data_IF_831950758296
#
_entry.id   IF_831950758296
#
_cell.length_a   1.000
_cell.length_b   1.000
_cell.length_c   1.000
_cell.angle_alpha   90.00
_cell.angle_beta   90.00
_cell.angle_gamma   90.00
#
_symmetry.space_group_name_H-M   'P 1'
#
loop_
_entity.id
_entity.type
_entity.pdbx_description
1 polymer ?
#
# COMPACT_ATOMS: atom_id res chain seq x y z
N UNK A 1 29.99 -22.16 8.68
CA UNK A 1 28.66 -22.21 9.63
C UNK A 1 28.38 -20.67 9.70
N UNK A 2 29.18 -19.89 10.43
CA UNK A 2 28.85 -18.85 10.67
C UNK A 2 28.51 -17.56 9.44
N UNK A 3 28.96 -17.71 8.43
CA UNK A 3 28.84 -16.91 7.08
C UNK A 3 27.05 -16.81 6.27
N UNK A 4 26.82 -18.65 7.03
CA UNK A 4 25.91 -19.23 6.01
C UNK A 4 24.51 -18.40 7.26
N UNK A 5 24.56 -18.34 8.59
CA UNK A 5 23.81 -18.05 9.35
C UNK A 5 23.55 -16.55 9.23
N UNK A 6 24.21 -16.03 9.09
CA UNK A 6 24.47 -14.32 8.69
C UNK A 6 23.80 -14.30 7.73
N UNK A 7 24.02 -14.70 6.88
CA UNK A 7 23.18 -14.43 5.14
C UNK A 7 21.77 -14.77 4.99
N UNK A 8 21.56 -15.90 6.35
CA UNK A 8 19.83 -16.42 6.19
C UNK A 8 19.52 -15.16 7.12
N UNK A 9 19.87 -14.56 8.05
CA UNK A 9 19.26 -13.44 8.93
C UNK A 9 19.02 -12.61 8.04
N UNK A 10 19.77 -11.59 7.43
CA UNK A 10 19.66 -10.88 6.76
C UNK A 10 18.99 -11.03 5.38
N UNK A 11 18.75 -12.79 4.85
CA UNK A 11 17.60 -12.86 3.94
C UNK A 11 16.32 -12.54 3.96
N UNK A 12 16.46 -13.41 5.85
CA UNK A 12 14.97 -13.03 6.22
C UNK A 12 14.06 -11.62 6.29
N UNK A 13 15.13 -10.89 7.05
CA UNK A 13 14.84 -9.51 7.59
C UNK A 13 14.28 -9.20 5.91
N UNK A 14 15.43 -8.65 5.06
CA UNK A 14 14.98 -8.47 3.62
C UNK A 14 14.12 -8.84 3.53
N UNK A 15 13.81 -10.25 3.04
CA UNK A 15 11.83 -10.65 2.79
C UNK A 15 11.34 -10.01 3.54
N UNK A 16 11.21 -10.33 4.15
CA UNK A 16 10.15 -10.01 5.72
C UNK A 16 9.93 -8.20 5.35
N UNK A 17 10.38 -7.42 5.44
CA UNK A 17 10.69 -6.14 5.48
C UNK A 17 10.13 -5.70 3.16
N UNK A 18 10.34 -6.20 2.80
CA UNK A 18 10.03 -5.98 1.57
C UNK A 18 8.62 -6.41 1.54
N UNK A 19 8.02 -7.80 2.20
CA UNK A 19 6.86 -8.20 1.96
C UNK A 19 6.18 -6.98 2.66
N UNK A 20 6.54 -6.37 3.84
CA UNK A 20 5.55 -5.71 4.66
C UNK A 20 5.27 -4.25 3.87
N UNK A 21 6.62 -3.57 3.51
CA UNK A 21 6.37 -2.54 2.28
C UNK A 21 5.69 -2.90 1.46
N UNK A 22 5.12 -4.01 0.82
CA UNK A 22 4.40 -4.29 -0.35
C UNK A 22 2.87 -4.26 -0.10
N UNK A 23 2.33 -4.56 1.33
CA UNK A 23 1.21 -4.66 2.06
C UNK A 23 1.27 -3.13 2.48
N UNK A 24 2.25 -2.23 2.47
CA UNK A 24 1.76 -1.16 2.68
C UNK A 24 1.54 -0.31 1.98
N UNK A 25 2.19 -0.35 0.65
CA UNK A 25 2.34 0.43 -0.53
C UNK A 25 0.36 -0.08 -1.50
N UNK A 26 0.44 -1.51 -0.96
CA UNK A 26 -1.19 -1.79 -1.32
C UNK A 26 -2.08 -1.45 -0.94
N UNK A 27 -2.15 -0.95 0.66
CA UNK A 27 -3.11 -0.33 1.57
C UNK A 27 -3.16 0.99 1.34
N UNK A 28 -1.96 1.50 0.99
CA UNK A 28 -1.79 3.28 0.37
C UNK A 28 -2.89 3.24 -0.67
N UNK A 29 -2.09 2.17 -2.01
CA UNK A 29 -3.21 2.59 -3.29
C UNK A 29 -4.60 2.25 -3.21
N UNK A 30 -5.07 1.18 -2.55
CA UNK A 30 -6.45 1.05 -1.96
C UNK A 30 -7.25 1.94 -1.50
N UNK A 31 -6.79 2.41 -0.88
CA UNK A 31 -7.65 3.22 0.42
C UNK A 31 -6.39 5.11 0.78
N UNK A 32 -5.45 4.99 0.86
CA UNK A 32 -4.76 5.78 1.23
C UNK A 32 -4.79 6.91 0.43
N UNK A 33 -5.01 6.60 -1.11
CA UNK A 33 -5.42 7.90 -2.31
C UNK A 33 -6.33 8.48 -1.87
N UNK A 34 -7.76 8.26 -0.92
CA UNK A 34 -8.16 9.10 -1.19
C UNK A 34 -8.75 10.04 0.08
N UNK A 35 -7.12 10.09 0.75
CA UNK A 35 -6.49 11.45 1.42
C UNK A 35 -6.16 12.78 0.53
N UNK A 36 -5.53 12.08 -0.71
CA UNK A 36 -5.55 13.34 -1.96
C UNK A 36 -6.57 13.29 -2.85
N UNK A 37 -7.71 13.07 -2.58
CA UNK A 37 -8.93 13.23 -3.37
C UNK A 37 -9.31 12.68 -4.47
N UNK A 38 -8.14 11.32 -4.08
CA UNK A 38 -8.59 10.38 -5.90
C UNK A 38 -9.65 9.38 -5.41
N UNK A 39 -10.45 9.16 -6.55
CA UNK A 39 -11.07 7.44 -5.90
C UNK A 39 -11.11 6.55 -6.61
N UNK A 40 -10.60 5.45 -6.27
CA UNK A 40 -10.15 4.66 -7.40
C UNK A 40 -11.18 3.58 -7.61
N UNK A 41 -11.31 3.55 -8.69
CA UNK A 41 -12.62 2.14 -9.65
C UNK A 41 -12.01 1.38 -10.04
N UNK A 42 -12.61 0.29 -10.25
CA UNK A 42 -12.37 -1.52 -10.34
C UNK A 42 -12.52 -1.20 -12.12
N UNK A 43 -11.88 -1.39 -13.22
CA UNK A 43 -12.22 -1.58 -14.50
C UNK A 43 -13.11 -2.58 -14.46
N UNK A 44 -14.75 -3.01 -14.61
CA UNK A 44 -14.83 -4.37 -14.89
C UNK A 44 -15.36 -4.91 -16.65
N UNK A 45 -14.95 -4.04 -17.31
CA UNK A 45 -15.85 -4.24 -18.71
C UNK A 45 -14.60 -3.65 -19.35
N UNK A 46 -14.36 -4.20 -21.23
CA UNK A 46 -13.90 -3.82 -21.76
C UNK A 46 -13.57 -2.64 -22.83
N UNK A 47 -15.80 -1.97 -22.45
CA UNK A 47 -15.51 -0.86 -23.23
C UNK A 47 -14.55 0.08 -23.74
N UNK A 48 -13.37 0.60 -22.59
CA UNK A 48 -12.29 1.24 -22.41
C UNK A 48 -10.89 0.71 -23.14
N UNK A 49 -10.92 -0.55 -23.73
CA UNK A 49 -9.84 -1.15 -23.95
C UNK A 49 -9.66 -0.44 -25.64
N UNK A 50 -8.12 -0.24 -26.04
CA UNK A 50 -7.31 -0.39 -25.06
C UNK A 50 -6.56 -0.04 -23.96
N UNK A 51 -7.22 1.39 -23.87
CA UNK A 51 -6.52 2.70 -22.67
C UNK A 51 -7.11 2.12 -21.46
N UNK A 52 -7.87 1.38 -20.73
CA UNK A 52 -8.58 0.72 -19.54
C UNK A 52 -8.16 -0.51 -19.36
N UNK A 53 -7.90 -1.40 -19.29
CA UNK A 53 -7.81 -3.26 -19.04
C UNK A 53 -8.83 -3.42 -17.92
N UNK A 54 -9.73 -4.53 -18.42
CA UNK A 54 -10.33 -4.99 -17.55
C UNK A 54 -9.22 -5.73 -16.09
N UNK A 55 -9.63 -5.67 -15.13
CA UNK A 55 -9.33 -5.91 -13.59
C UNK A 55 -7.94 -4.69 -13.63
N UNK A 56 -7.69 -3.83 -13.90
CA UNK A 56 -6.76 -2.93 -13.43
C UNK A 56 -7.93 -1.98 -12.36
N UNK A 57 -7.02 -0.64 -11.46
CA UNK A 57 -7.82 0.03 -10.78
C UNK A 57 -7.48 1.74 -11.43
N UNK A 58 -8.88 2.10 -11.95
CA UNK A 58 -8.53 3.55 -12.38
C UNK A 58 -8.79 4.91 -11.06
N UNK A 59 -7.77 5.62 -11.06
CA UNK A 59 -7.73 6.94 -10.44
C UNK A 59 -8.89 8.06 -10.33
N UNK A 60 -10.09 8.44 -10.25
CA UNK A 60 -10.49 9.46 -10.59
C UNK A 60 -10.22 10.49 -9.11
N UNK A 61 -10.11 12.01 -10.35
CA UNK A 61 -10.07 13.05 -9.38
C UNK A 61 -11.08 13.99 -9.76
N UNK A 62 -11.96 14.41 -9.17
CA UNK A 62 -12.89 15.63 -9.01
C UNK A 62 -12.53 16.65 -9.50
N UNK A 63 -13.10 17.33 -10.92
CA UNK A 63 -12.82 18.05 -11.89
C UNK A 63 -13.78 19.07 -11.69
N UNK A 64 -13.74 20.52 -12.65
CA UNK A 64 -14.97 21.53 -12.61
C UNK A 64 -15.43 20.86 -13.99
N UNK A 65 -16.65 20.74 -13.95
CA UNK A 65 -16.72 20.00 -15.50
C UNK A 65 -16.68 21.01 -16.66
N UNK A 66 -16.90 22.54 -16.54
CA UNK A 66 -16.31 23.51 -17.39
C UNK A 66 -14.82 23.23 -17.98
N UNK A 67 -13.78 22.50 -17.52
CA UNK A 67 -12.83 22.30 -17.84
C UNK A 67 -12.73 21.24 -18.69
N UNK A 68 -13.56 20.32 -18.73
CA UNK A 68 -13.27 19.38 -19.52
C UNK A 68 -13.89 19.45 -21.31
N UNK A 69 -13.01 18.49 -21.97
CA UNK A 69 -12.99 18.99 -23.37
C UNK A 69 -12.93 17.53 -24.04
N UNK A 70 -13.20 17.39 -25.53
CA UNK A 70 -13.40 16.60 -26.48
C UNK A 70 -12.10 15.52 -26.24
N UNK A 71 -12.02 14.24 -26.02
CA UNK A 71 -10.88 13.36 -26.02
C UNK A 71 -10.45 13.14 -24.63
N UNK A 72 -11.08 13.79 -23.34
CA UNK A 72 -10.77 13.69 -22.15
C UNK A 72 -11.42 12.35 -21.46
N UNK A 73 -11.28 11.24 -20.96
CA UNK A 73 -11.86 10.27 -20.49
C UNK A 73 -12.81 10.85 -18.95
N UNK A 74 -13.90 10.40 -19.08
CA UNK A 74 -14.88 11.45 -18.40
C UNK A 74 -15.46 9.95 -17.58
N UNK A 75 -15.54 9.76 -15.86
CA UNK A 75 -15.89 8.88 -15.13
C UNK A 75 -17.25 9.62 -14.45
N UNK A 76 -18.27 8.87 -14.41
CA UNK A 76 -19.73 9.32 -14.37
C UNK A 76 -20.44 8.30 -13.87
N UNK A 77 -21.71 9.28 -12.90
CA UNK A 77 -22.68 7.99 -12.28
C UNK A 77 -23.59 7.98 -13.97
N UNK A 78 -24.10 6.45 -13.97
CA UNK A 78 -25.40 6.44 -15.07
C UNK A 78 -26.35 5.51 -14.30
N UNK A 79 -27.63 6.09 -14.20
CA UNK A 79 -29.00 5.34 -13.47
C UNK A 79 -28.34 4.56 -12.49
N UNK A 80 -29.09 4.81 -11.10
CA UNK A 80 -29.16 4.10 -9.99
C UNK A 80 -27.44 4.28 -9.54
N UNK A 81 -26.52 2.86 -8.99
CA UNK A 81 -25.41 3.20 -8.34
C UNK A 81 -23.89 2.83 -9.76
N UNK A 82 -24.50 2.58 -10.91
CA UNK A 82 -23.61 2.04 -11.89
C UNK A 82 -22.76 3.50 -12.29
N UNK A 83 -21.59 2.84 -12.43
CA UNK A 83 -20.09 3.63 -12.83
C UNK A 83 -19.49 3.64 -13.78
N UNK A 84 -19.28 4.32 -14.31
CA UNK A 84 -19.15 4.41 -15.90
C UNK A 84 -17.70 5.29 -16.42
N UNK A 85 -16.91 4.61 -17.10
CA UNK A 85 -16.28 5.54 -17.26
C UNK A 85 -16.02 5.42 -18.93
N UNK A 86 -16.24 6.60 -19.97
CA UNK A 86 -16.16 6.78 -21.61
C UNK A 86 -15.55 8.08 -21.72
N UNK A 87 -14.75 8.29 -23.08
CA UNK A 87 -14.52 9.12 -23.46
C UNK A 87 -15.28 10.22 -24.09
N UNK A 88 -14.61 11.55 -23.49
CA UNK A 88 -15.60 12.45 -24.26
C UNK A 88 -15.50 12.76 -26.25
N UNK A 89 -16.87 12.55 -26.86
CA UNK A 89 -16.46 12.89 -27.90
C UNK A 89 -17.07 14.07 -28.27
N UNK A 90 -18.19 14.68 -27.39
CA UNK A 90 -18.75 15.85 -27.62
C UNK A 90 -18.97 16.70 -26.61
N UNK A 91 -18.74 17.87 -26.60
CA UNK A 91 -19.09 18.65 -25.45
C UNK A 91 -20.66 19.85 -25.89
N UNK A 92 -22.22 19.28 -24.76
CA UNK A 92 -22.95 19.96 -25.66
C UNK A 92 -23.46 21.46 -24.41
N UNK A 93 -24.45 22.37 -24.59
CA UNK A 93 -24.89 23.13 -24.31
C UNK A 93 -23.79 23.61 -23.52
N UNK A 94 -22.31 24.03 -23.96
CA UNK A 94 -21.20 25.10 -23.53
C UNK A 94 -21.32 26.04 -22.73
N UNK A 95 -20.81 26.42 -21.78
CA UNK A 95 -21.65 28.05 -20.93
C UNK A 95 -22.88 28.33 -20.68
N UNK A 96 -23.47 27.79 -20.86
CA UNK A 96 -24.87 27.10 -20.01
C UNK A 96 -25.01 26.03 -18.77
N UNK A 97 -26.36 26.40 -17.81
CA UNK A 97 -26.80 25.07 -17.07
C UNK A 97 -27.05 23.80 -17.27
N UNK A 98 -27.17 24.04 -18.66
CA UNK A 98 -27.36 22.33 -19.08
C UNK A 98 -26.23 22.09 -19.68
N UNK A 99 -24.93 22.15 -19.33
CA UNK A 99 -23.79 21.83 -19.71
C UNK A 99 -24.07 20.16 -19.52
N UNK A 100 -23.73 19.34 -20.59
CA UNK A 100 -23.60 18.11 -21.17
C UNK A 100 -22.56 17.15 -21.88
N UNK A 101 -22.39 15.97 -21.90
CA UNK A 101 -21.48 15.34 -22.09
C UNK A 101 -21.77 14.16 -23.65
N UNK A 102 -21.59 14.09 -24.86
CA UNK A 102 -21.87 12.39 -25.16
C UNK A 102 -20.32 12.02 -24.97
N UNK A 103 -20.73 10.56 -25.03
CA UNK A 103 -19.15 9.90 -24.79
C UNK A 103 -19.99 8.95 -25.06
N UNK A 104 -18.29 7.87 -25.24
CA UNK A 104 -18.40 6.75 -26.10
C UNK A 104 -17.26 5.61 -25.63
N UNK A 105 -16.98 4.18 -25.20
CA UNK A 105 -15.98 3.62 -24.95
C UNK A 105 -15.32 3.55 -25.90
N UNK A 106 -13.84 3.73 -25.66
CA UNK A 106 -12.62 3.18 -26.94
C UNK A 106 -13.19 2.01 -27.29
N UNK A 107 -14.01 1.24 -27.07
CA UNK A 107 -13.66 0.26 -27.59
C UNK A 107 -15.07 -0.24 -28.44
N UNK A 108 -15.91 0.65 -28.13
CA UNK A 108 -17.21 1.09 -28.70
C UNK A 108 -17.27 1.42 -30.05
N UNK A 109 -18.37 0.80 -30.98
CA UNK A 109 -18.36 1.55 -31.69
C UNK A 109 -19.44 3.07 -32.56
N UNK A 110 -20.37 3.13 -31.37
CA UNK A 110 -21.38 4.17 -31.49
C UNK A 110 -21.23 4.63 -29.88
N UNK A 111 -21.08 6.11 -30.16
CA UNK A 111 -21.05 6.99 -28.93
C UNK A 111 -22.57 6.56 -28.14
N UNK A 112 -22.31 6.59 -26.87
CA UNK A 112 -23.04 6.32 -26.03
C UNK A 112 -24.83 7.17 -26.17
N UNK A 113 -25.72 6.98 -25.85
CA UNK A 113 -27.11 7.29 -26.48
C UNK A 113 -27.90 8.32 -25.86
N UNK A 114 -27.31 8.08 -24.69
CA UNK A 114 -27.93 9.17 -23.37
C UNK A 114 -26.98 10.44 -23.46
N UNK A 115 -26.61 11.73 -23.32
CA UNK A 115 -26.03 12.30 -22.98
C UNK A 115 -25.85 12.49 -21.32
N UNK A 116 -24.30 12.63 -20.65
CA UNK A 116 -24.01 12.86 -19.42
C UNK A 116 -24.14 14.19 -19.07
N UNK A 117 -25.17 14.58 -17.74
CA UNK A 117 -25.19 15.70 -17.55
C UNK A 117 -23.79 16.18 -16.39
N UNK A 118 -23.47 17.33 -16.60
CA UNK A 118 -22.76 17.67 -15.54
C UNK A 118 -22.57 17.06 -14.28
N UNK A 119 -23.83 17.17 -13.50
CA UNK A 119 -24.22 17.06 -12.14
C UNK A 119 -23.95 15.28 -11.92
N UNK A 120 -23.85 14.53 -13.19
CA UNK A 120 -23.79 12.71 -13.05
C UNK A 120 -22.24 12.61 -13.09
N UNK A 121 -21.41 14.11 -13.15
CA UNK A 121 -19.68 13.87 -12.93
C UNK A 121 -18.77 13.53 -11.84
N UNK A 122 -18.55 12.11 -11.53
CA UNK A 122 -17.60 11.76 -10.23
C UNK A 122 -15.71 12.57 -10.76
N UNK A 123 -15.90 12.51 -11.87
CA UNK A 123 -14.58 12.71 -12.29
C UNK A 123 -13.53 12.60 -13.45
N UNK A 124 -12.66 12.96 -13.42
CA UNK A 124 -11.38 12.92 -14.61
C UNK A 124 -10.68 11.56 -14.17
N UNK A 125 -10.11 10.27 -14.89
CA UNK A 125 -9.38 9.19 -14.37
C UNK A 125 -7.75 10.22 -14.72
N UNK A 126 -6.93 10.26 -13.86
CA UNK A 126 -5.47 10.59 -13.79
C UNK A 126 -4.72 9.57 -14.26
N UNK A 127 -4.79 8.23 -13.78
CA UNK A 127 -3.89 7.10 -14.10
C UNK A 127 -4.49 5.68 -13.39
N UNK A 128 -4.05 4.89 -14.54
CA UNK A 128 -4.45 3.26 -13.98
C UNK A 128 -3.37 2.73 -13.55
N UNK A 129 -3.88 1.51 -12.95
CA UNK A 129 -2.67 0.45 -11.85
C UNK A 129 -3.19 -1.08 -12.43
N UNK A 130 -2.85 -1.68 -13.61
CA UNK A 130 -3.08 -2.94 -13.71
C UNK A 130 -3.00 -4.29 -12.73
N UNK A 131 -3.71 -4.82 -13.46
CA UNK A 131 -4.45 -6.09 -11.86
C UNK A 131 -4.73 -5.72 -11.16
N UNK A 132 -4.30 -4.43 -10.30
CA UNK A 132 -5.18 -3.85 -8.86
C UNK A 132 -6.62 -4.46 -8.77
N UNK A 133 -7.08 -4.35 -9.48
CA UNK A 133 -8.44 -4.41 -9.36
C UNK A 133 -8.90 -6.19 -8.68
N UNK A 134 -7.99 -7.28 -9.39
CA UNK A 134 -8.60 -8.48 -8.81
C UNK A 134 -7.88 -8.71 -7.78
N UNK A 135 -6.41 -7.83 -7.29
CA UNK A 135 -6.35 -7.99 -5.70
C UNK A 135 -7.22 -7.32 -4.78
N UNK A 136 -7.65 -6.15 -5.24
CA UNK A 136 -9.07 -5.28 -4.27
C UNK A 136 -10.08 -6.11 -4.43
N UNK A 137 -10.74 -7.04 -5.71
CA UNK A 137 -11.78 -7.58 -5.74
C UNK A 137 -11.26 -9.09 -4.57
N UNK A 138 -10.42 -9.52 -4.67
CA UNK A 138 -9.76 -11.31 -3.55
C UNK A 138 -9.80 -10.47 -1.99
N UNK A 139 -9.33 -9.23 -1.57
CA UNK A 139 -9.06 -8.58 -0.17
C UNK A 139 -10.85 -8.62 0.18
N UNK A 140 -11.90 -8.25 -0.51
CA UNK A 140 -12.96 -8.50 -0.14
C UNK A 140 -13.89 -9.48 -0.33
N UNK A 141 -13.56 -10.25 -0.47
CA UNK A 141 -13.89 -11.63 -0.99
C UNK A 141 -13.82 -12.29 0.84
N UNK A 142 -14.99 -13.08 1.55
CA UNK A 142 -15.10 -13.59 2.47
C UNK A 142 -13.64 -14.42 3.00
N UNK A 143 -12.59 -13.54 4.25
CA UNK A 143 -11.64 -14.18 4.67
C UNK A 143 -10.26 -14.06 3.85
N UNK A 144 -10.24 -12.95 2.56
CA UNK A 144 -9.38 -12.75 1.78
C UNK A 144 -8.64 -12.02 2.37
N UNK A 145 -9.32 -10.99 3.47
CA UNK A 145 -8.21 -9.98 4.68
C UNK A 145 -7.54 -10.90 5.53
N UNK A 146 -8.70 -11.81 5.99
CA UNK A 146 -7.38 -12.42 7.22
C UNK A 146 -6.50 -13.14 6.54
N UNK A 147 -6.66 -13.87 5.32
CA UNK A 147 -5.32 -14.87 4.57
C UNK A 147 -4.20 -13.31 4.52
N UNK A 148 -4.25 -12.42 4.34
CA UNK A 148 -3.33 -11.06 4.02
C UNK A 148 -2.80 -10.62 5.50
N UNK A 149 -3.98 -10.36 6.53
CA UNK A 149 -3.38 -10.64 7.81
C UNK A 149 -2.65 -11.59 8.20
N UNK A 150 -3.18 -12.74 8.35
CA UNK A 150 -2.78 -13.57 8.85
C UNK A 150 -1.09 -14.62 7.80
N UNK A 151 -0.72 -13.62 6.44
CA UNK A 151 0.11 -14.14 6.23
C UNK A 151 1.56 -12.97 6.48
N UNK A 152 1.23 -11.72 6.76
CA UNK A 152 1.40 -11.07 7.02
C UNK A 152 2.13 -11.32 8.68
N UNK A 153 1.22 -11.63 9.60
CA UNK A 153 1.57 -12.27 11.24
C UNK A 153 2.91 -13.48 10.74
N UNK A 154 2.56 -14.45 9.89
CA UNK A 154 3.10 -15.32 9.72
C UNK A 154 4.33 -15.32 9.30
N UNK A 155 4.38 -14.62 8.73
CA UNK A 155 6.17 -13.99 7.86
C UNK A 155 7.06 -13.56 9.07
N UNK A 156 6.14 -12.28 9.58
CA UNK A 156 7.02 -11.66 11.41
C UNK A 156 7.50 -12.83 12.12
N UNK A 157 6.57 -13.85 12.31
CA UNK A 157 6.52 -14.80 13.55
C UNK A 157 8.29 -15.66 12.89
N UNK A 158 7.90 -16.18 11.72
CA UNK A 158 8.77 -16.75 10.77
C UNK A 158 10.34 -16.23 11.47
N UNK A 159 10.12 -15.21 11.07
CA UNK A 159 11.52 -13.86 10.82
C UNK A 159 11.98 -14.28 12.45
N UNK A 160 10.97 -13.57 13.38
CA UNK A 160 11.34 -13.34 14.39
C UNK A 160 11.92 -14.88 14.98
N UNK A 161 11.26 -16.33 14.74
CA UNK A 161 11.89 -17.72 15.04
C UNK A 161 13.29 -17.68 14.54
N UNK A 162 13.35 -17.41 13.32
CA UNK A 162 14.85 -17.43 12.59
C UNK A 162 15.75 -16.40 13.63
N UNK A 163 14.90 -15.44 13.80
CA UNK A 163 16.56 -14.82 14.79
C UNK A 163 16.32 -15.19 16.30
N UNK A 164 15.70 -15.71 16.80
CA UNK A 164 15.87 -16.63 17.94
C UNK A 164 17.10 -17.60 17.88
N UNK A 165 16.44 -18.71 17.07
CA UNK A 165 17.32 -19.95 16.54
C UNK A 165 18.65 -19.13 16.14
N UNK A 166 18.94 -19.05 15.68
CA UNK A 166 20.39 -18.56 15.17
C UNK A 166 21.15 -17.37 16.30
N UNK A 167 20.20 -16.73 17.55
CA UNK A 167 20.65 -16.02 18.51
C UNK A 167 21.84 -17.11 19.06
N UNK A 168 23.32 -16.36 19.11
CA UNK A 168 24.29 -17.05 20.23
C UNK A 168 24.51 -16.61 21.44
N UNK A 169 24.44 -17.91 22.17
CA UNK A 169 24.38 -17.86 23.77
C UNK A 169 25.66 -16.45 24.12
N UNK A 170 24.81 -15.24 24.80
CA UNK A 170 25.62 -14.41 25.29
C UNK A 170 26.85 -15.08 26.27
N UNK A 171 27.96 -14.48 25.87
CA UNK A 171 29.35 -14.87 26.46
C UNK A 171 28.90 -14.50 27.82
N UNK A 172 29.19 -15.03 29.09
CA UNK A 172 28.90 -14.65 30.27
C UNK A 172 29.68 -13.66 30.88
N UNK A 173 29.33 -12.59 30.94
CA UNK A 173 30.07 -10.93 31.62
C UNK A 173 31.71 -11.31 32.63
N UNK A 174 32.59 -10.72 31.90
CA UNK A 174 33.31 -10.87 32.94
C UNK A 174 33.33 -10.19 34.36
N UNK A 175 32.63 -10.27 35.08
CA UNK A 175 32.21 -9.19 36.17
C UNK A 175 32.14 -10.39 37.33
N UNK A 176 33.02 -10.79 37.85
CA UNK A 176 33.13 -12.23 39.24
C UNK A 176 34.49 -12.21 39.66
N UNK A 177 35.68 -11.49 39.20
CA UNK A 177 37.12 -11.65 39.96
C UNK A 177 37.34 -10.57 40.05
N UNK A 178 36.91 -9.76 40.57
CA UNK A 178 37.52 -8.58 41.01
C UNK A 178 37.20 -8.17 42.92
N UNK A 179 36.58 -9.18 43.24
CA UNK A 179 36.76 -8.91 44.48
C UNK A 179 37.17 -9.85 45.67
N UNK A 180 38.61 -10.49 45.35
CA UNK A 180 39.36 -11.23 46.06
C UNK A 180 41.06 -11.26 46.24
N UNK A 181 41.33 -9.42 46.88
CA UNK A 181 42.43 -9.00 47.12
C UNK A 181 42.47 -7.83 47.93
N UNK A 182 41.86 -7.50 48.97
CA UNK A 182 42.30 -7.12 50.00
C UNK A 182 42.12 -7.79 51.26
N UNK A 183 43.03 -8.43 52.02
CA UNK A 183 42.86 -8.69 53.51
C UNK A 183 44.33 -9.24 53.47
N UNK A 184 45.20 -8.38 53.54
CA UNK A 184 46.81 -8.87 53.78
C UNK A 184 46.74 -7.57 54.96
N UNK A 185 47.01 -8.66 56.37
CA UNK A 185 47.13 -7.63 57.20
C UNK A 185 48.59 -7.08 57.45
N UNK A 186 48.67 -5.55 57.79
CA UNK A 186 49.99 -4.70 57.45
C UNK A 186 50.95 -5.20 59.02
N UNK A 187 52.47 -5.66 59.28
CA UNK A 187 53.13 -6.08 60.18
C UNK A 187 53.90 -4.97 60.29
N UNK A 188 53.62 -3.35 60.61
CA UNK A 188 54.08 -2.94 61.60
C UNK A 188 53.71 -2.07 62.22
N UNK A 189 53.24 -2.40 63.55
CA UNK A 189 52.91 -1.65 64.96
C UNK A 189 53.81 -2.27 65.68
N UNK A 190 55.02 -2.18 66.00
CA UNK A 190 55.62 -2.64 67.31
C UNK A 190 56.28 -1.25 68.06
N UNK A 191 55.76 -1.12 68.75
CA UNK A 191 56.73 0.40 70.05
C UNK A 191 56.36 1.47 70.13
N UNK A 192 56.02 2.14 70.97
CA UNK A 192 56.88 2.83 72.24
C UNK A 192 55.81 3.38 72.96
N UNK A 193 55.54 2.53 74.29
CA UNK A 193 55.27 3.10 75.09
C UNK A 193 56.46 3.29 76.45
N UNK A 194 56.63 4.81 76.73
CA UNK A 194 57.14 4.76 77.92
C UNK A 194 57.05 6.31 78.45
N UNK A 195 56.58 6.94 79.28
CA UNK A 195 57.10 7.37 80.17
C UNK A 195 55.83 8.67 80.53
#
# INVERSE_FOLDING_TARGET
MFAIRKALKILSKTLSTAFVAAVVLLAVLLAGVRLVGLTPYTVLSGSMEPTYHVGSVIYAKSVDPTTLKEGDPLTYRMGGDAIVTHRIVEVLNEGTPQLAFRTKGDANEHPDGTPVPAGAIIGKPLFTVPYLGFVSAFIQRPGGLLLVIGSCGAMLFLSFLIDELIKEPSKPSPAGDAAADEDKPDPDVTEETKA
#
